data_IF_076692942429
#
_entry.id   IF_076692942429
#
_cell.length_a   1.000
_cell.length_b   1.000
_cell.length_c   1.000
_cell.angle_alpha   90.00
_cell.angle_beta   90.00
_cell.angle_gamma   90.00
#
_symmetry.space_group_name_H-M   'P 1'
#
loop_
_entity.id
_entity.type
_entity.pdbx_description
1 polymer ?
#
# COMPACT_ATOMS: atom_id res chain seq x y z
N UNK A 1 0.23 -1.37 8.74
CA UNK A 1 -0.36 -1.79 7.49
C UNK A 1 -0.30 -3.48 7.44
N UNK A 2 -1.65 -4.05 7.29
CA UNK A 2 -1.83 -5.32 6.79
C UNK A 2 -2.49 -5.50 5.69
N UNK A 3 -1.44 -5.69 4.66
CA UNK A 3 -1.67 -5.77 3.49
C UNK A 3 -1.58 -6.82 2.61
N UNK A 4 -2.78 -7.11 1.69
CA UNK A 4 -3.25 -8.39 1.14
C UNK A 4 -4.48 -7.74 -0.45
N UNK A 5 -5.59 -8.26 -0.06
CA UNK A 5 -6.29 -8.37 -1.26
C UNK A 5 -7.21 -6.83 -0.82
N UNK A 6 -7.04 -6.39 0.40
CA UNK A 6 -7.18 -5.21 0.38
C UNK A 6 -6.37 -4.85 1.58
N UNK A 7 -6.03 -3.09 2.12
CA UNK A 7 -4.88 -3.19 3.00
C UNK A 7 -5.67 -2.07 4.13
N UNK A 8 -5.52 -2.76 5.31
CA UNK A 8 -5.78 -1.88 6.45
C UNK A 8 -4.50 -1.11 7.48
N UNK A 9 -4.77 0.29 7.49
CA UNK A 9 -3.92 1.12 8.35
C UNK A 9 -4.06 1.28 9.69
N UNK A 10 -3.52 0.71 10.65
CA UNK A 10 -4.11 0.26 12.03
C UNK A 10 -2.79 1.59 12.71
N UNK A 11 -3.24 2.86 13.75
CA UNK A 11 -2.58 3.03 13.97
C UNK A 11 -2.97 3.41 15.87
N UNK A 12 -2.10 3.33 16.45
CA UNK A 12 -2.70 2.97 17.99
C UNK A 12 -2.64 4.26 18.82
N UNK A 13 -2.60 4.96 19.99
CA UNK A 13 -2.74 6.15 20.20
C UNK A 13 -3.18 5.90 22.05
N UNK A 14 -2.52 6.72 22.90
CA UNK A 14 -2.72 6.94 24.45
C UNK A 14 -4.17 7.35 24.69
N UNK A 15 -4.48 8.70 23.74
CA UNK A 15 -5.90 9.44 23.93
C UNK A 15 -6.66 9.32 22.44
N UNK A 16 -7.59 9.56 22.89
CA UNK A 16 -8.23 9.22 21.35
C UNK A 16 -8.47 11.03 20.54
N UNK A 17 -7.94 10.32 19.18
CA UNK A 17 -7.85 10.71 18.14
C UNK A 17 -9.27 10.59 16.83
N UNK A 18 -9.64 11.97 16.64
CA UNK A 18 -10.70 11.73 15.49
C UNK A 18 -10.44 12.17 14.06
N UNK A 19 -10.28 11.23 13.45
CA UNK A 19 -9.81 11.42 12.45
C UNK A 19 -10.77 11.01 10.87
N UNK A 20 -10.88 12.45 10.49
CA UNK A 20 -12.05 12.10 9.34
C UNK A 20 -11.74 11.12 8.39
N UNK A 21 -12.64 10.23 7.77
CA UNK A 21 -12.78 9.88 6.79
C UNK A 21 -11.37 8.21 7.20
N UNK A 22 -11.60 8.35 8.76
CA UNK A 22 -10.60 6.95 9.53
C UNK A 22 -11.54 5.99 10.46
N UNK A 23 -11.96 5.25 10.24
CA UNK A 23 -12.52 4.52 11.48
C UNK A 23 -12.01 4.84 12.80
N UNK A 24 -12.93 4.83 14.40
CA UNK A 24 -12.14 5.05 15.10
C UNK A 24 -12.54 6.57 15.47
N UNK A 25 -11.90 6.57 16.87
CA UNK A 25 -10.90 6.00 17.92
C UNK A 25 -11.73 4.85 18.47
N UNK A 26 -11.45 4.03 18.17
CA UNK A 26 -11.81 2.60 19.14
C UNK A 26 -11.23 1.97 20.98
N UNK A 27 -11.93 2.54 21.52
CA UNK A 27 -10.76 2.06 22.78
C UNK A 27 -11.01 0.34 23.36
N UNK A 28 -9.82 0.29 23.45
CA UNK A 28 -9.22 -1.54 24.15
C UNK A 28 -9.27 -2.18 22.66
N UNK A 29 -9.81 -1.64 21.86
CA UNK A 29 -10.35 -2.56 20.17
C UNK A 29 -9.04 -3.86 19.72
N UNK A 30 -7.48 -2.99 19.91
CA UNK A 30 -6.43 -4.25 19.20
C UNK A 30 -5.43 -4.31 20.64
N UNK A 31 -5.33 -3.16 21.26
CA UNK A 31 -3.88 -3.33 22.38
C UNK A 31 -4.73 -2.87 23.65
N UNK A 32 -5.19 -3.60 24.49
CA UNK A 32 -5.68 -3.02 25.69
C UNK A 32 -4.87 -1.83 26.52
N UNK A 33 -6.14 -0.63 26.34
CA UNK A 33 -5.95 0.25 27.35
C UNK A 33 -5.08 1.66 26.08
N UNK A 34 -5.62 1.08 24.72
CA UNK A 34 -5.26 2.25 23.52
C UNK A 34 -6.20 2.52 23.18
N UNK A 35 -6.20 3.76 22.20
CA UNK A 35 -7.68 3.97 21.03
C UNK A 35 -6.85 4.19 19.61
N UNK A 36 -7.39 2.80 19.13
CA UNK A 36 -7.15 2.24 17.62
C UNK A 36 -7.73 3.08 16.36
N UNK A 37 -7.08 3.98 15.73
CA UNK A 37 -7.42 4.25 14.72
C UNK A 37 -7.52 3.32 12.98
N UNK A 38 -8.85 3.03 12.43
CA UNK A 38 -8.09 2.19 11.20
C UNK A 38 -8.85 3.01 9.96
N UNK A 39 -7.80 3.50 9.18
CA UNK A 39 -7.98 3.57 7.88
C UNK A 39 -7.93 2.13 7.15
N UNK A 40 -8.37 2.62 5.94
CA UNK A 40 -8.56 1.25 4.73
C UNK A 40 -8.22 1.94 3.38
N UNK A 41 -7.68 0.80 2.38
CA UNK A 41 -7.75 1.00 0.98
C UNK A 41 -8.26 -0.57 0.65
N UNK A 42 -9.60 -0.64 -0.23
CA UNK A 42 -10.44 -0.94 -0.61
C UNK A 42 -9.94 -2.37 -1.12
N UNK A 43 -8.80 -1.92 -2.26
CA UNK A 43 -8.31 -2.85 -2.98
C UNK A 43 -7.21 -2.80 -3.23
N UNK A 44 -6.50 -3.76 -2.74
CA UNK A 44 -4.61 -3.19 -3.07
C UNK A 44 -4.08 -4.73 -3.74
N UNK A 45 -3.90 -5.35 -3.17
CA UNK A 45 -3.66 -7.07 -3.74
C UNK A 45 -4.54 -7.26 -5.20
N UNK A 46 -5.69 -6.94 -4.76
CA UNK A 46 -6.51 -7.32 -6.06
C UNK A 46 -6.92 -6.12 -6.93
N UNK A 47 -6.63 -4.96 -6.93
CA UNK A 47 -6.10 -4.24 -8.11
C UNK A 47 -5.15 -4.59 -8.96
N UNK A 48 -4.18 -4.65 -8.09
CA UNK A 48 -2.72 -5.28 -8.73
C UNK A 48 -3.46 -6.54 -9.55
N UNK A 49 -3.34 -7.10 -9.17
CA UNK A 49 -3.96 -8.91 -9.79
C UNK A 49 -5.04 -8.22 -10.79
N UNK A 50 -6.33 -7.11 -11.16
CA UNK A 50 -6.82 -6.85 -11.52
C UNK A 50 -6.08 -6.67 -13.35
N UNK A 51 -5.44 -5.32 -12.61
CA UNK A 51 -4.21 -4.85 -13.49
C UNK A 51 -3.84 -5.60 -14.23
N UNK A 52 -2.90 -6.03 -13.44
CA UNK A 52 -1.36 -7.16 -14.39
C UNK A 52 -2.72 -8.31 -15.21
N UNK A 53 -4.07 -9.28 -14.61
CA UNK A 53 -4.32 -10.37 -15.07
C UNK A 53 -5.39 -9.52 -16.22
N UNK A 54 -6.02 -8.50 -16.17
CA UNK A 54 -6.45 -7.52 -17.73
C UNK A 54 -5.74 -7.46 -18.84
N UNK A 55 -4.46 -6.93 -18.53
CA UNK A 55 -3.61 -6.73 -19.45
C UNK A 55 -3.66 -7.96 -20.64
N UNK A 56 -3.47 -7.06 -21.86
CA UNK A 56 -3.52 -7.87 -22.74
C UNK A 56 -2.01 -9.02 -23.49
N UNK A 57 -0.80 -8.45 -22.62
CA UNK A 57 0.16 -9.47 -22.11
C UNK A 57 0.41 -10.62 -21.42
N UNK A 58 -0.96 -10.69 -20.68
CA UNK A 58 -0.99 -11.50 -19.44
C UNK A 58 -0.37 -12.62 -19.76
N UNK A 59 -0.86 -13.65 -21.24
CA UNK A 59 -0.64 -14.82 -21.74
C UNK A 59 1.40 -14.87 -21.76
N UNK A 60 1.68 -13.58 -21.99
CA UNK A 60 3.17 -14.24 -22.45
C UNK A 60 3.60 -13.96 -21.35
N UNK A 61 3.29 -12.77 -20.22
CA UNK A 61 3.67 -13.05 -18.76
C UNK A 61 3.49 -14.25 -18.62
N UNK A 62 2.50 -14.97 -18.15
CA UNK A 62 2.70 -16.45 -17.89
C UNK A 62 3.25 -17.17 -18.53
N UNK A 63 3.45 -17.20 -19.03
CA UNK A 63 4.29 -18.08 -20.28
C UNK A 63 6.14 -18.04 -19.74
N UNK A 64 6.16 -16.77 -19.41
CA UNK A 64 8.12 -16.74 -19.19
C UNK A 64 7.89 -16.60 -17.74
N UNK A 65 7.10 -16.58 -16.99
CA UNK A 65 6.99 -16.59 -15.32
C UNK A 65 7.05 -18.19 -15.55
N UNK A 66 6.26 -19.18 -15.99
CA UNK A 66 6.49 -20.41 -15.74
C UNK A 66 7.78 -21.03 -16.15
N UNK A 67 8.74 -20.34 -17.87
CA UNK A 67 9.71 -21.04 -18.26
C UNK A 67 10.94 -20.41 -17.22
N UNK A 68 10.59 -19.29 -16.58
CA UNK A 68 11.66 -18.81 -15.43
C UNK A 68 11.26 -19.66 -14.11
N UNK A 69 10.22 -20.39 -13.97
CA UNK A 69 10.13 -20.87 -12.81
C UNK A 69 9.41 -19.57 -11.14
N UNK A 70 9.45 -18.89 -11.60
CA UNK A 70 8.90 -17.27 -11.02
C UNK A 70 7.33 -17.39 -11.12
N UNK A 71 7.19 -16.67 -9.94
CA UNK A 71 6.10 -16.08 -9.49
C UNK A 71 6.39 -15.09 -10.99
N UNK A 72 4.50 -14.76 -11.33
CA UNK A 72 4.15 -12.95 -12.28
C UNK A 72 4.80 -12.13 -11.86
N UNK A 73 4.36 -11.53 -10.39
CA UNK A 73 4.96 -10.62 -9.86
C UNK A 73 6.45 -10.79 -9.83
N UNK A 74 7.35 -11.97 -9.21
CA UNK A 74 8.83 -11.83 -9.34
C UNK A 74 9.29 -11.69 -10.88
N UNK A 75 8.84 -12.11 -11.73
CA UNK A 75 8.87 -11.89 -12.65
C UNK A 75 9.14 -10.64 -13.85
N UNK A 76 7.87 -9.77 -13.20
CA UNK A 76 7.19 -8.38 -13.65
C UNK A 76 8.69 -7.50 -12.87
N UNK A 77 8.62 -8.30 -11.37
CA UNK A 77 9.99 -6.79 -10.97
C UNK A 77 11.31 -7.08 -11.61
N UNK A 78 11.61 -8.34 -12.05
CA UNK A 78 13.17 -8.62 -12.79
C UNK A 78 12.46 -8.21 -13.91
N UNK A 79 12.16 -8.01 -14.82
CA UNK A 79 11.57 -7.11 -16.05
C UNK A 79 11.82 -5.94 -15.70
N UNK A 80 11.09 -5.52 -15.09
CA UNK A 80 11.25 -3.65 -14.28
C UNK A 80 12.63 -3.65 -14.65
N UNK A 81 13.39 -4.16 -13.61
CA UNK A 81 15.06 -3.75 -13.57
C UNK A 81 16.13 -4.23 -14.60
N UNK A 82 14.92 -5.05 -15.68
CA UNK A 82 15.96 -5.02 -16.66
C UNK A 82 15.70 -3.73 -17.56
N UNK A 83 14.21 -3.53 -18.22
CA UNK A 83 14.21 -2.21 -18.61
C UNK A 83 14.58 -0.75 -18.47
N UNK A 84 15.00 -0.87 -16.96
CA UNK A 84 15.00 0.64 -16.24
C UNK A 84 16.27 1.11 -17.19
N UNK A 85 16.94 0.41 -17.10
CA UNK A 85 18.88 0.93 -17.73
C UNK A 85 19.56 1.43 -16.68
N UNK A 86 19.60 2.67 -16.63
CA UNK A 86 20.56 3.54 -15.59
C UNK A 86 19.11 4.42 -14.66
N UNK A 87 18.42 4.41 -14.64
CA UNK A 87 17.30 5.25 -14.28
C UNK A 87 17.00 3.96 -12.80
N UNK A 88 16.85 4.94 -11.84
CA UNK A 88 15.97 3.82 -10.93
C UNK A 88 14.50 3.54 -11.22
N UNK A 89 14.15 1.91 -10.72
CA UNK A 89 12.72 1.45 -11.20
C UNK A 89 11.55 2.59 -11.11
N UNK A 90 11.57 3.04 -9.64
CA UNK A 90 10.00 4.32 -9.51
C UNK A 90 10.05 5.29 -10.88
N UNK A 91 11.33 5.81 -11.24
CA UNK A 91 11.48 6.60 -12.23
C UNK A 91 10.34 5.96 -13.61
N UNK A 92 10.39 5.04 -14.09
CA UNK A 92 10.33 4.32 -15.27
C UNK A 92 8.66 4.97 -15.57
N UNK A 93 7.91 5.42 -14.38
CA UNK A 93 6.43 5.80 -14.73
C UNK A 93 6.43 7.53 -14.31
N UNK A 94 7.50 8.14 -14.77
CA UNK A 94 7.69 9.48 -14.62
C UNK A 94 5.86 10.33 -15.50
N UNK A 95 5.83 9.80 -16.66
CA UNK A 95 4.51 10.25 -17.55
C UNK A 95 3.30 9.35 -17.22
N UNK A 96 3.07 7.97 -16.50
CA UNK A 96 2.08 7.18 -16.18
C UNK A 96 1.78 7.58 -14.65
N UNK A 97 0.14 8.18 -14.70
CA UNK A 97 -0.67 7.69 -13.14
C UNK A 97 -1.56 6.97 -13.20
N UNK A 98 -1.79 6.82 -11.92
CA UNK A 98 -2.91 5.38 -11.29
C UNK A 98 -3.55 6.73 -10.06
N UNK A 99 -4.80 6.60 -10.48
CA UNK A 99 -5.57 6.68 -8.98
C UNK A 99 -6.30 6.06 -8.68
N UNK A 100 -5.79 4.68 -7.64
CA UNK A 100 -6.06 3.28 -7.30
C UNK A 100 -7.54 3.12 -6.92
N UNK A 101 -8.92 3.93 -6.41
CA UNK A 101 -9.83 3.71 -6.24
C UNK A 101 -10.82 3.30 -7.39
N UNK A 102 -10.25 1.83 -7.67
CA UNK A 102 -10.94 1.37 -8.74
C UNK A 102 -12.59 0.67 -7.76
N UNK A 103 -12.35 0.44 -6.65
CA UNK A 103 -13.87 -0.11 -6.04
C UNK A 103 -14.16 1.02 -4.84
N UNK A 104 -14.53 2.28 -5.22
CA UNK A 104 -14.67 3.50 -4.46
C UNK A 104 -13.49 3.66 -3.29
N UNK A 105 -13.11 4.89 -2.59
CA UNK A 105 -12.05 5.30 -2.03
C UNK A 105 -12.61 4.75 -0.15
N UNK A 106 -12.10 3.79 0.95
CA UNK A 106 -12.83 4.12 2.01
C UNK A 106 -11.79 4.67 2.84
N UNK A 107 -10.28 5.17 2.95
CA UNK A 107 -9.78 6.11 3.51
C UNK A 107 -9.02 6.78 2.60
N UNK A 108 -8.50 8.44 2.66
CA UNK A 108 -9.28 9.16 4.08
C UNK A 108 -10.80 9.71 3.54
N UNK A 109 -10.98 9.65 2.24
CA UNK A 109 -11.88 10.71 1.43
C UNK A 109 -13.61 9.50 2.06
N UNK A 110 -13.44 8.90 2.10
CA UNK A 110 -14.83 8.06 2.21
C UNK A 110 -16.01 8.25 1.28
N UNK A 111 -15.70 8.26 -0.09
CA UNK A 111 -16.46 8.10 -1.60
C UNK A 111 -16.42 6.82 -2.05
N UNK A 112 -17.40 6.54 -2.13
CA UNK A 112 -17.91 5.04 -2.39
C UNK A 112 -18.20 5.38 -4.14
N UNK A 113 -18.41 6.24 -4.43
CA UNK A 113 -18.07 6.42 -5.74
C UNK A 113 -17.00 6.58 -6.36
N UNK A 114 -16.27 6.77 -6.34
CA UNK A 114 -14.74 7.26 -6.53
C UNK A 114 -14.82 6.10 -7.82
N UNK A 115 -13.52 6.35 -8.54
CA UNK A 115 -13.31 5.37 -9.78
C UNK A 115 -12.44 5.35 -10.34
N UNK A 116 -11.62 4.50 -10.50
CA UNK A 116 -9.96 3.99 -11.02
C UNK A 116 -9.87 5.30 -12.17
N UNK A 117 -8.64 5.79 -12.48
CA UNK A 117 -8.34 7.00 -13.94
C UNK A 117 -6.82 6.35 -13.71
N UNK A 118 -6.38 6.61 -15.62
CA UNK A 118 -5.03 6.20 -15.80
C UNK A 118 -4.68 7.23 -16.67
N UNK A 119 -3.59 7.88 -16.46
CA UNK A 119 -3.26 8.92 -17.08
C UNK A 119 -1.72 8.77 -17.70
N UNK A 120 -1.45 8.77 -18.86
CA UNK A 120 -0.45 8.69 -19.59
C UNK A 120 0.03 7.02 -20.49
N UNK A 121 -1.31 6.77 -20.79
CA UNK A 121 -1.27 5.42 -21.52
C UNK A 121 -0.87 5.63 -23.16
N UNK A 122 -0.56 4.72 -23.45
CA UNK A 122 0.48 5.14 -25.05
C UNK A 122 -0.23 3.93 -25.80
N UNK A 123 -0.31 4.12 -27.40
CA UNK A 123 -0.78 2.57 -28.19
C UNK A 123 0.20 1.25 -27.82
N UNK A 124 1.12 1.41 -26.79
CA UNK A 124 1.83 -0.07 -26.53
C UNK A 124 1.16 -1.16 -26.01
N UNK A 125 1.19 -2.37 -25.91
CA UNK A 125 0.20 -3.50 -25.79
C UNK A 125 1.68 -4.51 -25.15
N UNK A 126 3.05 -4.16 -24.82
CA UNK A 126 3.63 -5.29 -24.68
C UNK A 126 3.28 -5.88 -23.50
N UNK A 127 4.66 -6.37 -22.89
CA UNK A 127 4.98 -7.00 -21.39
C UNK A 127 6.13 -6.02 -20.75
N UNK A 128 6.65 -4.76 -21.83
CA UNK A 128 7.08 -3.38 -21.30
C UNK A 128 5.83 -2.61 -20.70
N UNK A 129 4.81 -2.31 -21.36
CA UNK A 129 3.66 -1.35 -21.13
C UNK A 129 2.74 -2.02 -19.92
N UNK A 130 2.90 -3.42 -19.69
CA UNK A 130 2.39 -4.27 -18.41
C UNK A 130 2.90 -4.38 -17.06
N UNK A 131 4.67 -4.28 -17.55
CA UNK A 131 5.39 -3.89 -16.14
C UNK A 131 5.14 -2.30 -15.45
N UNK A 132 5.21 -1.31 -16.68
CA UNK A 132 4.63 0.07 -15.99
C UNK A 132 3.57 0.56 -15.71
N UNK A 133 2.62 0.10 -15.93
CA UNK A 133 1.39 0.04 -15.45
C UNK A 133 0.96 -0.66 -14.46
N UNK A 134 2.16 -2.10 -14.22
CA UNK A 134 2.18 -2.98 -12.88
C UNK A 134 2.62 -2.05 -11.70
N UNK A 135 3.48 -1.24 -11.69
CA UNK A 135 4.72 -0.10 -11.11
C UNK A 135 4.07 0.72 -11.17
N UNK A 136 3.32 1.37 -11.76
CA UNK A 136 2.24 2.61 -11.33
C UNK A 136 1.31 2.64 -10.72
N UNK A 137 0.37 1.54 -10.36
CA UNK A 137 -0.12 0.65 -9.49
C UNK A 137 0.10 0.51 -8.51
N UNK A 138 1.35 0.14 -8.26
CA UNK A 138 2.04 -0.10 -7.18
C UNK A 138 2.02 1.26 -6.42
N UNK A 139 2.71 2.07 -6.93
CA UNK A 139 2.69 3.59 -6.41
C UNK A 139 1.21 4.16 -5.91
N UNK A 140 0.63 3.84 -7.05
CA UNK A 140 -0.58 4.60 -6.72
C UNK A 140 -1.19 4.25 -5.25
N UNK A 141 -0.82 2.61 -4.93
CA UNK A 141 -1.75 2.00 -3.93
C UNK A 141 -0.72 2.70 -2.71
N UNK A 142 0.85 2.79 -3.06
CA UNK A 142 1.37 3.91 -2.02
C UNK A 142 1.39 4.66 -1.70
N UNK A 143 0.85 6.00 -2.54
CA UNK A 143 0.71 7.35 -2.70
C UNK A 143 -0.95 7.35 -1.85
N UNK A 144 -1.66 6.39 -2.29
CA UNK A 144 -3.02 6.56 -1.33
C UNK A 144 -3.04 5.92 0.60
N UNK A 145 -1.51 5.40 0.49
CA UNK A 145 -1.43 5.31 1.36
C UNK A 145 -0.36 6.21 2.41
N UNK A 146 0.20 6.74 1.35
CA UNK A 146 0.66 8.63 1.97
C UNK A 146 -0.47 8.83 2.44
N UNK A 147 -1.51 9.16 1.75
CA UNK A 147 -2.98 9.98 2.03
C UNK A 147 -3.32 10.07 3.07
N UNK A 148 -3.67 8.66 3.24
CA UNK A 148 -4.11 8.04 4.98
C UNK A 148 -3.41 8.21 5.86
N UNK A 149 -1.72 8.58 5.86
CA UNK A 149 -1.25 8.52 6.82
C UNK A 149 -1.29 10.25 7.72
N UNK A 150 -0.94 10.62 6.20
CA UNK A 150 -1.20 12.24 6.20
C UNK A 150 -2.34 12.71 7.13
N UNK A 151 -3.51 12.18 6.57
CA UNK A 151 -4.72 12.55 6.97
C UNK A 151 -4.68 12.21 8.67
N UNK A 152 -4.07 10.93 8.82
CA UNK A 152 -3.93 10.78 10.68
C UNK A 152 -2.95 11.69 11.58
N UNK A 153 -1.69 11.93 10.73
CA UNK A 153 -0.53 13.11 11.25
C UNK A 153 -1.55 14.43 11.01
N UNK A 154 -2.63 14.73 10.66
CA UNK A 154 -2.41 16.11 10.60
C UNK A 154 -4.10 16.07 11.74
N UNK A 155 -4.35 15.08 12.31
CA UNK A 155 -5.42 14.82 13.15
C UNK A 155 -4.66 14.79 14.27
N UNK A 156 -3.44 14.23 14.84
CA UNK A 156 -2.53 14.23 16.05
C UNK A 156 -1.85 13.24 15.74
N UNK A 157 -2.06 12.19 15.15
CA UNK A 157 -0.84 10.71 15.22
C UNK A 157 0.58 11.23 14.97
N UNK A 158 1.18 10.63 15.73
CA UNK A 158 2.65 10.84 15.55
C UNK A 158 3.10 9.15 14.58
N UNK A 159 3.49 9.26 13.95
CA UNK A 159 3.87 8.47 12.66
C UNK A 159 5.28 8.37 12.08
N UNK A 160 6.21 7.35 12.56
CA UNK A 160 7.94 7.71 12.29
C UNK A 160 7.63 6.34 11.31
N UNK A 161 7.36 5.29 12.01
CA UNK A 161 7.56 3.97 10.91
C UNK A 161 6.69 3.07 10.70
N UNK A 162 6.73 2.41 9.46
CA UNK A 162 5.74 1.72 8.49
C UNK A 162 5.45 0.28 9.52
N UNK A 163 4.92 -0.08 9.99
CA UNK A 163 5.23 -2.01 10.05
C UNK A 163 4.09 -2.42 8.72
N UNK A 164 4.37 -3.48 8.04
CA UNK A 164 4.28 -3.90 7.08
C UNK A 164 3.99 -5.47 7.32
N UNK A 165 2.55 -6.10 6.82
CA UNK A 165 2.74 -7.72 6.59
C UNK A 165 1.19 -7.69 5.98
N UNK A 166 1.52 -9.01 5.67
CA UNK A 166 0.26 -9.86 4.75
C UNK A 166 1.14 -9.95 3.55
N UNK A 167 0.44 -10.58 2.22
CA UNK A 167 0.82 -11.36 1.45
C UNK A 167 1.75 -10.35 0.32
N UNK A 168 1.07 -9.45 0.20
CA UNK A 168 2.15 -8.17 -0.61
C UNK A 168 3.40 -7.41 0.07
N UNK A 169 3.76 -7.99 1.76
CA UNK A 169 4.79 -7.14 2.10
C UNK A 169 6.26 -8.89 1.67
N UNK A 170 5.23 -9.68 0.89
CA UNK A 170 6.77 -10.63 0.07
C UNK A 170 7.49 -9.81 -1.08
N UNK A 171 6.60 -8.80 -1.68
CA UNK A 171 6.88 -8.38 -2.56
C UNK A 171 7.91 -6.87 -2.33
N UNK A 172 9.59 -7.15 -3.33
CA UNK A 172 10.52 -6.16 -2.75
C UNK A 172 9.81 -4.55 -3.19
N UNK A 173 9.76 -4.79 -4.55
CA UNK A 173 8.99 -3.14 -5.07
C UNK A 173 7.94 -2.78 -4.56
N UNK A 174 7.18 -3.68 -4.11
CA UNK A 174 5.75 -2.92 -3.41
C UNK A 174 6.28 -2.56 -1.71
N UNK A 175 7.44 -3.02 -1.18
CA UNK A 175 8.05 -2.25 0.32
C UNK A 175 8.57 -1.05 -0.37
N UNK A 176 9.62 -1.33 -1.06
CA UNK A 176 10.22 -0.47 -1.26
C UNK A 176 9.85 0.80 -1.70
N UNK A 177 8.52 0.44 -2.67
CA UNK A 177 7.86 1.78 -3.01
C UNK A 177 7.19 2.85 -1.94
N UNK A 178 6.64 1.65 -0.88
CA UNK A 178 6.12 2.55 0.07
C UNK A 178 6.95 3.04 1.49
N UNK A 179 8.06 2.83 1.63
CA UNK A 179 9.02 3.58 1.78
C UNK A 179 9.77 4.83 1.48
N UNK A 180 9.99 4.67 0.04
CA UNK A 180 10.22 5.88 -0.39
C UNK A 180 9.04 7.13 -0.40
N UNK A 181 7.85 6.52 -1.05
CA UNK A 181 6.89 7.42 -1.31
C UNK A 181 5.94 7.95 -0.08
N UNK A 182 6.52 6.96 1.39
CA UNK A 182 5.72 7.46 2.61
C UNK A 182 7.09 8.31 2.97
N UNK A 183 8.05 8.27 2.80
CA UNK A 183 9.38 8.85 3.47
C UNK A 183 9.80 8.33 4.55
N UNK A 184 9.35 7.38 5.08
CA UNK A 184 9.12 6.38 6.71
C UNK A 184 10.21 4.67 6.25
N UNK A 185 10.24 4.40 7.30
CA UNK A 185 11.49 2.89 7.55
C UNK A 185 9.93 2.05 7.32
N UNK A 186 10.15 0.76 6.42
CA UNK A 186 9.30 0.07 6.18
C UNK A 186 10.07 -1.27 7.26
N UNK A 187 9.02 -1.57 8.03
CA UNK A 187 9.68 -2.92 8.97
C UNK A 187 8.79 -4.31 8.89
N UNK A 188 9.45 -5.42 8.26
CA UNK A 188 9.02 -6.61 8.52
C UNK A 188 9.08 -7.34 8.96
N UNK A 189 8.32 -8.01 9.42
CA UNK A 189 8.32 -9.18 10.28
C UNK A 189 9.21 -10.31 10.48
N UNK A 190 9.82 -11.31 11.08
CA UNK A 190 10.38 -11.92 10.50
C UNK A 190 9.59 -13.11 10.52
N UNK A 191 8.70 -13.66 11.04
CA UNK A 191 7.70 -14.70 10.87
C UNK A 191 6.80 -13.61 9.74
N UNK A 192 6.44 -14.50 8.55
CA UNK A 192 5.38 -14.06 7.73
C UNK A 192 4.01 -14.34 7.73
N UNK A 193 4.02 -14.95 8.36
CA UNK A 193 1.99 -15.72 9.16
C UNK A 193 1.42 -14.49 10.10
N UNK A 194 1.84 -12.98 10.13
CA UNK A 194 1.93 -11.94 11.51
C UNK A 194 0.32 -12.53 11.62
N UNK A 195 -0.38 -12.86 11.33
CA UNK A 195 -1.99 -13.18 11.72
C UNK A 195 -1.86 -14.40 13.15
N UNK A 196 -1.13 -15.95 12.39
CA UNK A 196 -1.18 -16.53 13.29
C UNK A 196 -0.36 -15.95 14.49
N UNK A 197 0.93 -15.43 14.26
CA UNK A 197 1.54 -15.07 15.12
C UNK A 197 0.90 -13.99 16.48
N UNK A 198 -0.20 -13.01 16.30
CA UNK A 198 -1.05 -12.49 17.01
C UNK A 198 -1.97 -13.45 17.74
N UNK A 199 -2.74 -14.28 17.31
CA UNK A 199 -3.60 -15.50 17.57
C UNK A 199 -2.52 -16.07 18.68
N UNK A 200 -1.49 -17.12 18.01
CA UNK A 200 -0.44 -17.51 19.45
C UNK A 200 -0.52 -16.87 20.65
N UNK A 201 -0.03 -15.21 20.09
CA UNK A 201 0.35 -14.44 21.26
C UNK A 201 -0.74 -14.32 22.33
N UNK A 202 -2.34 -14.20 21.95
CA UNK A 202 -3.74 -14.30 22.61
C UNK A 202 -3.91 -15.53 23.48
N UNK A 203 -3.35 -16.58 22.76
CA UNK A 203 -3.24 -17.60 23.05
C UNK A 203 -2.43 -18.00 24.48
N UNK A 204 -1.23 -17.69 24.49
CA UNK A 204 -0.22 -17.30 25.43
C UNK A 204 -0.12 -16.66 26.49
N UNK A 205 -0.98 -15.41 26.40
CA UNK A 205 -1.29 -14.43 27.53
C UNK A 205 -2.70 -15.29 28.13
N UNK A 206 -4.14 -15.62 27.44
CA UNK A 206 -4.80 -16.84 28.15
C UNK A 206 -4.24 -17.60 29.02
N UNK A 207 -3.57 -18.87 28.32
CA UNK A 207 -2.80 -19.52 29.07
C UNK A 207 -1.90 -19.48 30.47
N UNK A 208 -1.74 -17.67 30.52
CA UNK A 208 -0.85 -16.92 32.16
C UNK A 208 0.33 -17.47 31.51
N UNK A 209 0.89 -18.18 30.50
CA UNK A 209 2.35 -17.95 30.03
C UNK A 209 3.10 -16.32 30.48
N UNK A 210 2.06 -15.26 30.08
CA UNK A 210 2.67 -13.96 30.22
C UNK A 210 1.58 -13.30 30.56
N UNK A 211 2.23 -12.04 31.26
CA UNK A 211 1.25 -11.15 32.61
C UNK A 211 0.48 -10.45 31.35
N UNK A 212 0.78 -9.72 30.07
CA UNK A 212 0.25 -8.95 29.35
C UNK A 212 0.32 -9.32 27.75
N UNK A 213 -0.60 -8.28 27.12
CA UNK A 213 -0.73 -8.92 25.37
C UNK A 213 0.68 -7.89 25.05
N UNK A 214 1.37 -6.95 25.65
CA UNK A 214 2.71 -6.55 25.40
C UNK A 214 3.63 -6.99 25.86
N UNK A 215 4.29 -8.04 26.71
CA UNK A 215 5.21 -8.67 27.53
C UNK A 215 5.15 -9.45 26.27
N UNK A 216 4.19 -10.55 26.06
CA UNK A 216 3.89 -11.58 24.72
C UNK A 216 4.41 -11.16 23.43
N UNK A 217 3.62 -9.90 23.09
CA UNK A 217 4.17 -9.18 21.62
C UNK A 217 5.60 -9.17 21.40
N UNK A 218 6.47 -8.28 23.16
CA UNK A 218 8.15 -8.51 22.74
C UNK A 218 8.78 -9.13 22.66
N UNK A 219 8.41 -10.60 23.44
CA UNK A 219 9.05 -11.94 23.14
C UNK A 219 8.95 -12.47 21.68
N UNK A 220 7.70 -12.87 21.66
CA UNK A 220 7.14 -13.53 20.76
C UNK A 220 7.51 -12.75 18.96
N UNK A 221 6.70 -11.28 18.79
CA UNK A 221 6.91 -10.67 17.86
C UNK A 221 8.80 -10.72 17.92
N UNK A 222 9.12 -11.09 16.15
CA UNK A 222 10.59 -10.29 15.71
C UNK A 222 10.51 -9.94 14.68
N UNK A 223 11.45 -8.78 14.78
CA UNK A 223 12.00 -8.05 13.77
C UNK A 223 12.57 -8.29 12.82
N UNK A 224 12.01 -8.81 11.67
CA UNK A 224 12.79 -9.38 10.68
C UNK A 224 14.17 -8.86 9.82
N UNK A 225 13.39 -7.49 8.48
CA UNK A 225 13.82 -7.07 7.94
C UNK A 225 13.50 -5.18 8.08
N UNK A 226 14.73 -4.17 8.13
CA UNK A 226 13.77 -2.91 7.73
C UNK A 226 14.26 -2.33 6.47
N UNK A 227 13.06 -1.56 6.11
CA UNK A 227 13.63 -1.07 4.36
C UNK A 227 13.50 0.37 4.98
N UNK A 228 14.68 1.07 4.36
CA UNK A 228 14.95 2.24 4.63
C UNK A 228 14.15 3.28 2.92
N UNK A 229 13.31 4.31 3.22
CA UNK A 229 13.44 4.92 2.06
C UNK A 229 14.79 5.78 0.81
N UNK A 230 14.78 5.77 -0.03
CA UNK A 230 15.57 6.53 -0.57
C UNK A 230 15.19 8.24 -0.82
N UNK A 231 16.15 8.84 0.41
CA UNK A 231 16.38 10.37 0.11
C UNK A 231 16.41 10.94 -1.10
N UNK A 232 17.01 10.54 -2.10
CA UNK A 232 17.17 10.97 -3.21
C UNK A 232 16.05 10.81 -3.70
N UNK A 233 15.54 9.80 -3.62
CA UNK A 233 13.92 10.12 -4.82
C UNK A 233 12.49 10.98 -4.05
N UNK A 234 12.79 11.54 -2.72
CA UNK A 234 12.06 11.99 -2.03
C UNK A 234 11.02 13.18 -3.18
N UNK A 235 12.11 13.91 -3.75
CA UNK A 235 11.21 15.03 -4.55
C UNK A 235 10.41 14.68 -5.96
N UNK A 236 11.23 13.22 -6.62
CA UNK A 236 10.42 12.87 -7.62
C UNK A 236 8.53 12.30 -7.03
N UNK A 237 8.20 11.18 -5.75
CA UNK A 237 7.57 11.23 -5.21
C UNK A 237 6.57 12.07 -4.30
N UNK A 238 7.18 12.99 -4.32
CA UNK A 238 6.31 14.66 -3.57
C UNK A 238 5.70 15.01 -4.88
N UNK A 239 6.55 15.17 -6.24
CA UNK A 239 5.57 15.30 -7.42
C UNK A 239 4.89 14.75 -7.75
N UNK A 240 4.86 13.99 -7.29
CA UNK A 240 3.77 12.44 -7.67
C UNK A 240 2.62 12.66 -7.21
N UNK A 241 2.97 12.76 -5.97
CA UNK A 241 1.70 13.15 -4.81
C UNK A 241 1.01 14.12 -4.98
N UNK A 242 1.66 15.64 -5.49
CA UNK A 242 1.13 16.76 -6.30
C UNK A 242 -0.10 15.88 -7.33
N UNK A 243 0.34 14.84 -8.08
CA UNK A 243 0.01 14.96 -9.41
C UNK A 243 -1.59 13.79 -8.97
N UNK A 244 -1.49 12.63 -8.09
CA UNK A 244 -2.36 12.14 -7.12
C UNK A 244 -3.13 13.03 -6.96
N UNK A 245 -2.96 13.80 -6.04
CA UNK A 245 -3.91 14.67 -5.50
C UNK A 245 -4.96 15.68 -6.35
N UNK A 246 -4.23 16.26 -7.35
CA UNK A 246 -4.88 16.89 -8.48
C UNK A 246 -5.99 15.53 -9.44
N UNK A 247 -5.40 14.19 -9.35
CA UNK A 247 -6.36 12.96 -10.37
C UNK A 247 -7.73 13.57 -9.59
N UNK A 248 -7.83 12.77 -8.22
CA UNK A 248 -8.96 13.11 -7.17
C UNK A 248 -9.94 14.34 -7.83
N UNK A 249 -9.31 15.54 -7.53
CA UNK A 249 -9.87 16.96 -8.04
C UNK A 249 -10.63 17.14 -9.20
N UNK A 250 -9.79 16.74 -10.48
CA UNK A 250 -10.17 16.87 -11.42
C UNK A 250 -11.54 15.88 -11.96
N UNK A 251 -11.66 14.25 -11.40
CA UNK A 251 -12.57 13.30 -11.15
C UNK A 251 -13.97 14.29 -10.70
N UNK A 252 -13.61 15.03 -9.26
CA UNK A 252 -14.83 15.89 -9.07
C UNK A 252 -15.55 16.84 -9.69
N UNK A 253 -14.49 17.56 -10.33
CA UNK A 253 -14.59 18.00 -11.75
C UNK A 253 -15.90 17.85 -12.75
N UNK A 254 -15.01 16.78 -12.88
CA UNK A 254 -16.18 15.96 -14.56
C UNK A 254 -17.23 15.53 -13.88
N UNK A 255 -17.33 15.10 -12.62
CA UNK A 255 -19.25 14.90 -12.23
C UNK A 255 -19.85 15.69 -12.29
N UNK A 256 -19.30 17.18 -11.86
CA UNK A 256 -20.00 18.32 -11.63
C UNK A 256 -20.49 18.62 -12.81
N UNK A 257 -19.55 18.84 -14.15
CA UNK A 257 -19.80 19.19 -15.15
C UNK A 257 -21.07 18.56 -15.91
N UNK A 258 -20.91 17.26 -15.70
CA UNK A 258 -21.62 16.07 -16.00
C UNK A 258 -23.27 16.52 -15.20
N UNK A 259 -23.14 16.38 -13.99
CA UNK A 259 -24.83 16.83 -12.89
C UNK A 259 -24.91 18.33 -13.58
N UNK A 260 -24.28 18.93 -14.17
CA UNK A 260 -25.14 20.25 -14.86
C UNK A 260 -26.01 20.08 -15.50
N UNK A 261 -25.75 19.31 -16.80
CA UNK A 261 -26.84 18.79 -17.68
C UNK A 261 -28.24 18.42 -17.30
#
# INVERSE_FOLDING_TARGET
>A
MICGTSSCHMGVSETPIFVPGVWGPYFSAMVPGLWLNEGGQSATGKLIDHVVRGHVAFPELEAKAEASAQSIYTYLNSHLDLIKKSLPVGFLTVDLHVWPDFHGNRSPLTDLTLKGMVVGLTLSRGLDELALIYLATIQAIALGTRHILEAMQAAGHEITTLFLCGGLSKNPLFVQMHADITGKPVVLSKEVESVLVGAAILGACASGDFASIQEAMAKMGKIGKVVQPNHEHKRFYDKKYEVFLKLVEHQREYRSIMNSL
#
